data_IF_527300375070
#
_entry.id   IF_527300375070
#
_cell.length_a   1.000
_cell.length_b   1.000
_cell.length_c   1.000
_cell.angle_alpha   90.00
_cell.angle_beta   90.00
_cell.angle_gamma   90.00
#
_symmetry.space_group_name_H-M   'P 1'
#
loop_
_entity.id
_entity.type
_entity.pdbx_description
1 polymer ?
#
# COMPACT_ATOMS: atom_id res chain seq x y z
N UNK A 1 -5.81 -11.34 36.05
CA UNK A 1 -5.13 -12.00 35.45
C UNK A 1 -4.66 -13.40 36.24
N UNK A 2 -5.29 -14.60 36.17
CA UNK A 2 -4.52 -16.07 36.43
C UNK A 2 -3.38 -16.17 36.01
N UNK A 3 -3.57 -17.50 36.60
CA UNK A 3 -2.14 -18.57 35.59
C UNK A 3 -0.71 -18.31 35.32
N UNK A 4 -0.10 -19.12 34.45
CA UNK A 4 1.50 -18.71 34.64
C UNK A 4 1.77 -17.31 34.16
N UNK A 5 2.96 -16.96 34.38
CA UNK A 5 3.45 -15.45 33.68
C UNK A 5 3.62 -15.82 32.17
N UNK A 6 3.92 -14.59 31.75
CA UNK A 6 4.29 -14.42 30.16
C UNK A 6 5.37 -15.17 30.00
N UNK A 7 5.50 -16.50 28.82
CA UNK A 7 6.89 -16.95 28.35
C UNK A 7 8.31 -16.58 28.36
N UNK A 8 8.00 -15.07 28.12
CA UNK A 8 9.59 -14.13 27.56
C UNK A 8 8.52 -13.06 27.76
N UNK A 9 9.76 -11.87 27.23
CA UNK A 9 9.56 -10.48 27.91
C UNK A 9 8.87 -9.93 26.33
N UNK A 10 9.09 -10.76 25.25
CA UNK A 10 8.13 -10.40 23.97
C UNK A 10 6.87 -10.44 24.13
N UNK A 11 6.06 -11.06 25.63
CA UNK A 11 4.61 -11.42 25.45
C UNK A 11 4.29 -10.25 26.19
N UNK A 12 5.12 -9.08 26.72
CA UNK A 12 4.78 -7.86 28.09
C UNK A 12 4.70 -6.89 26.95
N UNK A 13 3.35 -6.40 27.39
CA UNK A 13 3.28 -5.07 26.65
C UNK A 13 4.08 -3.73 27.86
N UNK A 14 3.52 -2.41 27.36
CA UNK A 14 3.72 -1.22 28.61
C UNK A 14 3.33 -1.03 30.14
N UNK A 15 1.68 -1.74 30.05
CA UNK A 15 1.04 -1.76 31.06
C UNK A 15 1.47 -2.19 32.15
N UNK A 16 0.89 -1.36 33.20
CA UNK A 16 1.51 -1.83 34.54
C UNK A 16 0.88 -3.05 35.79
N UNK A 17 1.22 -4.52 34.75
CA UNK A 17 0.16 -5.45 34.95
C UNK A 17 1.41 -6.59 34.20
N UNK A 18 1.49 -7.61 35.04
CA UNK A 18 2.00 -8.93 35.34
C UNK A 18 2.02 -9.73 33.86
N UNK A 19 1.06 -9.25 32.98
CA UNK A 19 1.20 -10.10 31.88
C UNK A 19 1.23 -11.88 31.59
N UNK A 20 0.38 -12.24 32.63
CA UNK A 20 0.08 -13.80 33.10
C UNK A 20 -1.04 -14.19 32.28
N UNK A 21 -0.96 -15.49 31.37
CA UNK A 21 -1.36 -15.87 30.38
C UNK A 21 -3.01 -16.93 31.06
N UNK A 22 -3.64 -16.87 31.89
CA UNK A 22 -4.27 -17.85 32.25
C UNK A 22 -4.13 -19.24 32.63
N UNK A 23 -5.17 -19.69 32.74
CA UNK A 23 -6.86 -18.79 32.81
C UNK A 23 -6.89 -18.44 34.31
N UNK A 24 -7.75 -17.37 33.92
CA UNK A 24 -8.57 -16.62 35.25
C UNK A 24 -8.59 -15.36 34.66
N UNK A 25 -9.54 -14.38 34.62
CA UNK A 25 -10.91 -14.31 35.51
C UNK A 25 -12.31 -14.28 34.23
N UNK A 26 -13.26 -14.90 34.87
CA UNK A 26 -14.01 -15.17 34.34
C UNK A 26 -15.26 -13.78 34.26
N UNK A 27 -15.70 -13.15 33.18
CA UNK A 27 -16.69 -12.23 33.65
C UNK A 27 -17.88 -12.64 32.21
N UNK A 28 -19.43 -11.88 32.44
CA UNK A 28 -20.19 -12.62 31.58
C UNK A 28 -20.16 -11.71 30.10
N UNK A 29 -19.25 -11.62 29.02
CA UNK A 29 -19.22 -10.89 27.55
C UNK A 29 -20.64 -11.18 27.50
N UNK A 30 -21.62 -10.12 27.12
CA UNK A 30 -22.63 -10.15 26.27
C UNK A 30 -22.14 -9.35 25.20
N UNK A 31 -22.56 -9.55 23.87
CA UNK A 31 -22.75 -8.59 22.47
C UNK A 31 -24.06 -8.81 21.67
N UNK A 32 -24.49 -7.59 21.30
CA UNK A 32 -25.54 -7.60 20.23
C UNK A 32 -24.95 -6.58 19.25
N UNK A 33 -24.62 -7.15 17.73
CA UNK A 33 -24.36 -6.06 16.85
C UNK A 33 -25.24 -6.72 15.79
N UNK A 34 -26.16 -5.64 14.85
CA UNK A 34 -26.87 -5.45 14.29
C UNK A 34 -26.10 -4.95 12.85
N UNK A 35 -25.66 -5.85 12.00
CA UNK A 35 -25.06 -5.15 10.87
C UNK A 35 -26.74 -4.70 9.50
N UNK A 36 -27.14 -3.84 8.81
CA UNK A 36 -27.57 -3.09 7.72
C UNK A 36 -26.57 -2.55 6.60
N UNK A 37 -26.00 -3.12 5.80
CA UNK A 37 -25.21 -2.40 4.87
C UNK A 37 -26.46 -1.58 3.80
N UNK A 38 -26.00 -0.79 3.20
CA UNK A 38 -25.96 0.53 1.89
C UNK A 38 -25.12 1.22 1.92
N UNK A 39 -24.33 0.88 0.38
CA UNK A 39 -22.91 1.96 -0.11
C UNK A 39 -23.20 2.58 -1.67
N UNK A 40 -22.62 3.55 -1.72
CA UNK A 40 -22.63 4.23 -3.03
C UNK A 40 -21.60 4.57 -3.50
N UNK A 41 -21.43 4.01 -5.02
CA UNK A 41 -20.00 4.31 -5.77
C UNK A 41 -20.49 5.42 -6.70
N UNK A 42 -19.76 6.25 -6.45
CA UNK A 42 -19.17 7.90 -7.89
C UNK A 42 -18.21 7.49 -8.21
N UNK A 43 -18.25 7.14 -9.87
CA UNK A 43 -17.42 7.07 -10.76
C UNK A 43 -17.56 8.55 -11.88
N UNK A 44 -16.49 9.38 -12.50
CA UNK A 44 -16.60 9.90 -13.12
C UNK A 44 -15.00 9.37 -14.36
N UNK A 45 -15.89 9.25 -15.97
CA UNK A 45 -15.39 8.76 -16.88
C UNK A 45 -15.28 9.34 -18.35
N UNK A 46 -13.72 9.67 -18.67
CA UNK A 46 -13.98 9.75 -20.42
C UNK A 46 -13.60 8.75 -20.82
N UNK A 47 -14.50 8.62 -22.52
CA UNK A 47 -13.90 7.45 -23.23
C UNK A 47 -13.26 7.74 -24.13
N UNK A 48 -12.39 6.29 -23.95
CA UNK A 48 -11.44 5.76 -24.19
C UNK A 48 -11.15 4.10 -23.60
N UNK A 49 -10.50 3.26 -24.28
CA UNK A 49 -10.62 1.74 -24.45
C UNK A 49 -9.66 1.79 -23.44
N UNK A 50 -8.82 2.18 -22.52
CA UNK A 50 -7.47 2.13 -21.48
C UNK A 50 -7.90 3.28 -20.26
N UNK A 51 -7.72 2.06 -19.14
CA UNK A 51 -8.29 3.13 -17.67
C UNK A 51 -6.95 3.04 -17.10
N UNK A 52 -7.01 4.40 -16.60
CA UNK A 52 -6.08 4.70 -15.28
C UNK A 52 -7.03 5.07 -14.47
N UNK A 53 -6.92 4.12 -13.10
CA UNK A 53 -7.89 4.63 -12.04
C UNK A 53 -7.21 5.03 -11.03
N UNK A 54 -7.91 6.42 -10.27
CA UNK A 54 -7.18 6.39 -9.19
C UNK A 54 -8.74 6.64 -7.91
N UNK A 55 -8.41 5.65 -7.02
CA UNK A 55 -9.68 5.84 -6.22
C UNK A 55 -9.21 5.41 -4.75
N UNK A 56 -10.34 6.05 -3.86
CA UNK A 56 -9.81 5.82 -2.39
C UNK A 56 -11.01 5.74 -2.03
N UNK A 57 -11.44 5.30 -0.42
CA UNK A 57 -12.65 5.08 0.42
C UNK A 57 -12.93 6.47 0.93
N UNK A 58 -14.06 6.92 1.08
CA UNK A 58 -15.04 7.89 1.71
C UNK A 58 -15.64 7.51 2.99
N UNK A 59 -16.04 6.20 3.72
CA UNK A 59 -16.87 5.84 4.92
C UNK A 59 -15.57 6.00 5.44
N UNK A 60 -15.97 6.31 6.78
CA UNK A 60 -14.93 6.27 7.99
C UNK A 60 -15.42 5.50 9.51
N UNK A 61 -14.89 5.03 10.39
CA UNK A 61 -15.32 4.75 11.57
C UNK A 61 -16.42 5.51 12.27
N UNK A 62 -15.43 7.01 12.31
CA UNK A 62 -16.12 8.22 12.86
C UNK A 62 -16.50 9.75 12.33
N UNK A 63 -14.97 9.89 12.95
CA UNK A 63 -15.31 11.40 11.64
C UNK A 63 -13.66 11.01 10.69
N UNK A 64 -12.63 9.90 10.69
CA UNK A 64 -11.97 9.44 9.34
C UNK A 64 -10.68 10.99 9.29
N UNK A 65 -10.53 11.72 10.34
CA UNK A 65 -9.30 12.73 10.15
C UNK A 65 -8.49 12.36 8.73
N UNK A 66 -8.00 11.38 9.63
CA UNK A 66 -6.83 10.92 9.09
C UNK A 66 -7.07 9.72 7.48
N UNK A 67 -7.70 8.77 8.15
CA UNK A 67 -8.36 7.59 7.75
C UNK A 67 -9.86 7.88 7.32
N UNK A 68 -10.76 7.65 6.08
CA UNK A 68 -9.86 8.51 5.02
C UNK A 68 -10.14 10.00 4.42
N UNK A 69 -10.18 11.14 4.96
CA UNK A 69 -10.54 11.90 5.20
C UNK A 69 -9.57 12.71 4.31
N UNK A 70 -8.04 12.55 4.87
CA UNK A 70 -6.97 12.71 4.01
C UNK A 70 -6.55 12.27 2.59
N UNK A 71 -7.40 10.95 2.52
CA UNK A 71 -6.80 10.30 1.15
C UNK A 71 -7.97 11.30 0.05
N UNK A 72 -9.07 11.01 0.78
CA UNK A 72 -10.51 11.53 -0.19
C UNK A 72 -9.96 12.90 -0.51
N UNK A 73 -9.30 14.02 0.29
CA UNK A 73 -9.46 15.45 0.19
C UNK A 73 -8.32 15.67 -0.73
N UNK A 74 -7.34 14.48 -1.46
CA UNK A 74 -5.83 14.55 -1.89
C UNK A 74 -6.82 14.30 -3.57
N UNK A 75 -7.49 13.01 -3.22
CA UNK A 75 -8.44 12.25 -4.36
C UNK A 75 -9.12 13.68 -4.98
N UNK A 76 -9.88 14.47 -4.15
CA UNK A 76 -10.57 15.40 -4.71
C UNK A 76 -9.69 17.26 -5.55
N UNK A 77 -8.84 17.06 -4.55
CA UNK A 77 -7.94 18.19 -5.25
C UNK A 77 -7.06 17.72 -6.30
N UNK A 78 -6.62 16.64 -6.92
CA UNK A 78 -6.16 16.09 -7.81
C UNK A 78 -7.41 16.25 -9.38
N UNK A 79 -8.57 15.32 -8.86
CA UNK A 79 -9.97 16.07 -9.51
C UNK A 79 -9.95 17.17 -10.04
N UNK A 80 -9.80 18.12 -9.13
CA UNK A 80 -9.70 19.54 -9.64
C UNK A 80 -9.00 19.90 -10.60
N UNK A 81 -7.41 19.55 -10.33
CA UNK A 81 -6.53 19.98 -11.13
C UNK A 81 -6.68 19.58 -12.29
N UNK A 82 -6.99 18.32 -12.35
CA UNK A 82 -7.12 17.65 -13.93
C UNK A 82 -8.50 18.02 -14.52
N UNK A 83 -9.61 18.56 -14.28
CA UNK A 83 -10.74 18.95 -14.78
C UNK A 83 -10.06 20.74 -14.67
N UNK A 84 -9.31 21.74 -13.99
CA UNK A 84 -8.97 23.23 -14.55
C UNK A 84 -8.43 22.07 -16.49
N UNK A 85 -7.34 21.78 -16.28
CA UNK A 85 -6.47 21.69 -17.74
C UNK A 85 -7.57 20.92 -18.83
N UNK A 86 -8.49 20.14 -18.20
CA UNK A 86 -9.55 19.83 -19.62
C UNK A 86 -10.60 20.84 -19.75
N UNK A 87 -10.67 21.91 -19.21
CA UNK A 87 -11.29 23.43 -19.02
C UNK A 87 -10.45 23.66 -20.50
N UNK A 88 -8.83 24.06 -20.03
CA UNK A 88 -7.90 24.33 -21.25
C UNK A 88 -8.04 23.71 -21.95
N UNK A 89 -8.33 22.50 -22.79
CA UNK A 89 -8.37 21.92 -23.59
C UNK A 89 -7.60 20.19 -23.62
N UNK A 90 -7.15 20.49 -22.63
CA UNK A 90 -6.21 18.97 -22.83
C UNK A 90 -7.38 17.93 -22.16
N UNK A 91 -7.11 16.52 -22.84
CA UNK A 91 -7.70 15.66 -22.74
C UNK A 91 -6.49 14.56 -22.64
N UNK A 92 -6.53 13.70 -21.57
CA UNK A 92 -5.64 12.13 -21.77
C UNK A 92 -5.57 11.47 -23.03
N UNK A 93 -4.61 10.99 -23.64
CA UNK A 93 -4.54 9.73 -24.26
C UNK A 93 -5.07 8.52 -23.91
N UNK A 94 -5.78 8.08 -22.70
CA UNK A 94 -5.85 7.42 -22.24
C UNK A 94 -7.10 7.92 -21.21
N UNK A 95 -8.58 6.74 -20.53
CA UNK A 95 -9.49 7.55 -19.69
C UNK A 95 -9.12 7.33 -18.09
N UNK A 96 -8.59 8.68 -17.49
CA UNK A 96 -8.72 8.46 -16.40
C UNK A 96 -10.40 8.39 -15.70
N UNK A 97 -10.18 7.43 -14.56
CA UNK A 97 -11.61 6.79 -13.91
C UNK A 97 -11.03 7.37 -12.41
N UNK A 98 -11.59 8.37 -11.88
CA UNK A 98 -11.74 8.68 -10.71
C UNK A 98 -13.35 7.94 -9.92
N UNK A 99 -12.91 6.86 -8.89
CA UNK A 99 -13.95 6.47 -7.83
C UNK A 99 -13.48 6.75 -6.70
N UNK A 100 -14.34 7.02 -5.78
CA UNK A 100 -14.92 7.18 -4.20
C UNK A 100 -15.64 6.12 -3.48
N UNK A 101 -14.56 5.47 -3.49
CA UNK A 101 -15.14 4.04 -2.53
C UNK A 101 -15.98 3.81 -1.55
N UNK A 102 -17.01 3.31 -1.24
CA UNK A 102 -17.87 2.90 0.27
C UNK A 102 -17.78 1.21 0.89
N UNK A 103 -18.23 1.68 1.89
CA UNK A 103 -17.94 0.78 3.20
C UNK A 103 -16.64 -0.32 3.01
N UNK A 104 -15.65 0.69 2.54
CA UNK A 104 -13.80 0.06 2.89
C UNK A 104 -14.29 -0.82 4.30
N UNK A 105 -14.39 0.26 5.16
CA UNK A 105 -14.19 -0.26 6.44
C UNK A 105 -14.69 -1.41 7.31
N UNK A 106 -15.33 -1.87 6.14
CA UNK A 106 -16.41 -3.36 6.57
C UNK A 106 -15.83 -4.52 5.57
N UNK A 107 -14.73 -3.87 5.20
CA UNK A 107 -13.96 -5.46 4.21
C UNK A 107 -13.96 -5.14 2.79
N UNK A 108 -13.91 -3.77 2.54
CA UNK A 108 -13.49 -3.19 1.11
C UNK A 108 -14.85 -3.71 0.30
N UNK A 109 -15.77 -3.82 0.87
CA UNK A 109 -17.13 -3.69 0.08
C UNK A 109 -16.98 -3.00 -1.17
N UNK A 110 -17.55 -2.03 -1.08
CA UNK A 110 -17.69 -1.15 -2.48
C UNK A 110 -16.57 -1.01 -3.48
N UNK A 111 -15.38 -1.03 -3.57
CA UNK A 111 -14.50 -1.37 -4.07
C UNK A 111 -14.20 -2.94 -5.38
N UNK A 112 -14.58 -4.12 -4.00
CA UNK A 112 -14.41 -5.18 -4.37
C UNK A 112 -16.04 -5.92 -5.57
N UNK A 113 -16.78 -4.74 -4.73
CA UNK A 113 -17.96 -5.51 -5.76
C UNK A 113 -18.24 -5.07 -7.15
N UNK A 114 -17.86 -3.31 -7.01
CA UNK A 114 -17.68 -2.85 -8.58
C UNK A 114 -16.54 -3.35 -9.31
N UNK A 115 -15.63 -4.45 -8.28
CA UNK A 115 -14.34 -4.91 -9.25
C UNK A 115 -14.98 -6.33 -10.17
N UNK A 116 -16.09 -6.45 -8.99
CA UNK A 116 -16.81 -8.06 -9.89
C UNK A 116 -17.36 -7.40 -10.70
N UNK A 117 -18.80 -6.92 -10.56
CA UNK A 117 -19.19 -5.78 -11.75
C UNK A 117 -18.85 -5.48 -12.80
N UNK A 118 -17.29 -5.37 -12.65
CA UNK A 118 -16.62 -4.81 -13.92
C UNK A 118 -15.06 -5.96 -14.12
N UNK A 119 -15.15 -7.07 -13.68
CA UNK A 119 -14.43 -7.89 -13.60
C UNK A 119 -13.39 -8.15 -15.47
N UNK A 120 -14.73 -8.14 -16.00
CA UNK A 120 -14.31 -8.36 -17.79
C UNK A 120 -13.44 -7.44 -18.17
N UNK A 121 -14.38 -6.11 -18.16
CA UNK A 121 -13.83 -5.05 -18.31
C UNK A 121 -12.30 -4.55 -18.17
N UNK A 122 -12.31 -4.37 -16.65
CA UNK A 122 -10.79 -4.13 -15.83
C UNK A 122 -9.81 -5.18 -16.32
N UNK A 123 -9.87 -6.23 -16.51
CA UNK A 123 -8.90 -7.23 -17.21
C UNK A 123 -8.44 -7.00 -18.02
N UNK A 124 -9.30 -6.56 -19.19
CA UNK A 124 -9.07 -6.01 -20.55
C UNK A 124 -7.95 -4.77 -20.75
N UNK A 125 -8.97 -3.51 -19.71
CA UNK A 125 -8.45 -2.79 -20.08
C UNK A 125 -7.71 -1.28 -19.07
N UNK A 126 -7.84 -2.17 -17.71
CA UNK A 126 -7.23 -1.55 -17.03
C UNK A 126 -5.27 -1.18 -16.59
N UNK A 127 -5.06 -0.47 -16.95
CA UNK A 127 -3.74 -0.27 -17.20
C UNK A 127 -2.93 -0.71 -15.34
N UNK A 128 -3.57 0.52 -14.50
CA UNK A 128 -2.95 0.32 -13.48
C UNK A 128 -4.62 1.09 -12.69
N UNK A 129 -4.13 0.52 -11.12
CA UNK A 129 -5.06 1.50 -10.01
C UNK A 129 -3.87 1.76 -8.99
N UNK A 130 -4.47 3.27 -8.75
CA UNK A 130 -3.56 3.95 -7.77
C UNK A 130 -4.73 4.28 -6.61
N UNK A 131 -4.17 3.90 -5.48
CA UNK A 131 -4.65 4.05 -4.40
C UNK A 131 -4.41 5.58 -3.67
N UNK A 132 -6.09 6.21 -3.02
CA UNK A 132 -5.92 7.17 -2.32
C UNK A 132 -6.33 7.38 -1.01
N UNK A 133 -6.48 6.03 -0.30
CA UNK A 133 -6.33 6.19 0.30
C UNK A 133 -5.92 6.90 1.72
N UNK A 134 -5.62 7.33 3.01
CA UNK A 134 -4.88 8.38 4.01
C UNK A 134 -3.47 8.55 3.38
N UNK A 135 -3.29 10.32 3.49
CA UNK A 135 -2.20 10.55 2.42
C UNK A 135 -1.44 10.96 3.46
N UNK A 136 -1.75 10.84 5.29
CA UNK A 136 -0.57 11.05 5.48
C UNK A 136 -0.75 10.42 7.21
N UNK A 137 0.08 9.51 7.67
CA UNK A 137 0.71 8.70 8.34
C UNK A 137 1.68 9.11 9.20
N UNK A 138 2.05 9.18 10.63
CA UNK A 138 3.33 9.68 11.10
C UNK A 138 4.45 8.73 10.64
N UNK A 139 4.51 7.68 10.15
CA UNK A 139 5.33 7.03 9.33
C UNK A 139 5.69 6.49 8.28
N UNK A 140 4.49 6.62 7.37
CA UNK A 140 4.52 6.88 6.09
C UNK A 140 5.12 8.15 5.04
N UNK A 141 5.00 8.21 5.54
CA UNK A 141 5.38 10.27 5.17
C UNK A 141 6.37 11.19 6.04
N UNK A 142 7.35 10.62 6.40
CA UNK A 142 8.71 11.15 7.28
C UNK A 142 8.87 12.66 6.62
N UNK A 143 7.62 13.56 6.57
CA UNK A 143 7.56 15.53 5.98
C UNK A 143 8.20 15.18 4.71
N UNK A 144 7.74 15.93 4.09
CA UNK A 144 7.54 16.84 2.68
C UNK A 144 7.28 17.81 1.91
N UNK A 145 6.97 18.74 1.56
CA UNK A 145 8.78 19.69 2.06
C UNK A 145 9.29 19.30 3.18
N UNK A 146 10.04 18.94 3.67
CA UNK A 146 11.06 18.84 5.39
C UNK A 146 11.34 20.45 5.71
N UNK A 147 11.23 20.63 6.88
CA UNK A 147 12.41 21.83 7.23
C UNK A 147 13.85 21.36 7.17
N UNK A 148 14.95 22.10 5.94
CA UNK A 148 15.82 21.45 6.26
C UNK A 148 16.17 20.96 4.42
N UNK A 149 15.02 20.48 3.65
CA UNK A 149 15.57 20.13 2.23
C UNK A 149 14.46 20.86 1.22
N UNK A 150 14.52 22.22 1.57
CA UNK A 150 13.79 23.30 0.46
C UNK A 150 13.70 23.05 -0.83
N UNK A 151 15.42 23.20 -0.69
CA UNK A 151 16.04 22.42 -2.63
C UNK A 151 16.27 21.68 -2.61
N UNK A 152 15.68 20.52 -2.41
CA UNK A 152 16.00 19.34 -2.75
C UNK A 152 14.48 18.36 -3.32
N UNK A 153 14.75 17.27 -3.89
CA UNK A 153 13.43 16.56 -4.52
C UNK A 153 12.76 16.24 -3.43
N UNK A 154 11.98 15.78 -4.02
CA UNK A 154 11.03 14.63 -2.91
C UNK A 154 11.38 13.47 -2.90
N UNK A 155 12.48 12.67 -4.34
CA UNK A 155 13.29 11.56 -4.16
C UNK A 155 14.32 11.79 -3.12
N UNK A 156 15.01 13.17 -3.29
CA UNK A 156 16.40 13.03 -2.92
C UNK A 156 16.38 12.83 -1.17
N UNK A 157 15.21 13.58 -0.37
CA UNK A 157 14.77 13.50 0.37
C UNK A 157 14.07 11.84 1.20
N UNK A 158 13.44 11.69 0.17
CA UNK A 158 13.09 10.11 0.56
C UNK A 158 14.22 9.02 0.80
N UNK A 159 15.13 8.97 -0.12
CA UNK A 159 16.40 7.77 -0.26
C UNK A 159 17.24 8.26 0.45
N UNK A 160 17.06 9.23 1.52
CA UNK A 160 18.19 9.39 2.20
C UNK A 160 17.51 9.18 4.20
N UNK A 161 16.24 9.08 4.23
CA UNK A 161 15.39 8.82 4.80
C UNK A 161 15.25 7.53 5.22
N UNK A 162 15.08 6.57 3.96
CA UNK A 162 14.55 5.20 3.93
C UNK A 162 15.23 4.29 3.00
N UNK A 163 16.73 4.49 2.97
CA UNK A 163 17.46 3.83 1.69
C UNK A 163 17.17 2.21 1.36
N UNK A 164 17.00 1.80 0.09
CA UNK A 164 16.09 0.56 0.34
C UNK A 164 17.50 -0.16 0.29
N UNK A 165 17.19 -1.23 0.90
CA UNK A 165 17.79 -2.27 1.37
C UNK A 165 18.18 -3.23 0.52
N UNK A 166 19.84 -3.66 -0.15
CA UNK A 166 20.56 -4.06 -1.35
C UNK A 166 19.42 -5.57 -1.69
N UNK A 167 18.94 -6.18 -1.08
CA UNK A 167 18.78 -6.80 -1.56
C UNK A 167 17.08 -7.26 -1.40
N UNK A 168 16.21 -6.52 -1.80
CA UNK A 168 14.74 -5.97 -1.83
C UNK A 168 13.97 -5.40 -2.35
N UNK A 169 14.07 -5.86 -3.71
CA UNK A 169 14.11 -4.97 -4.88
C UNK A 169 12.30 -4.84 -4.81
N UNK A 170 11.48 -5.98 -4.08
CA UNK A 170 10.14 -5.11 -4.01
C UNK A 170 9.81 -4.12 -3.09
N UNK A 171 10.40 -3.42 -2.54
CA UNK A 171 10.30 -2.10 -1.69
C UNK A 171 10.76 -1.16 -2.66
N UNK A 172 11.63 -1.63 -3.78
CA UNK A 172 11.87 -0.08 -4.97
C UNK A 172 10.37 0.04 -5.75
N UNK A 173 9.63 -0.65 -6.28
CA UNK A 173 8.27 -1.05 -6.93
C UNK A 173 6.94 -0.81 -6.28
N UNK A 174 7.03 -1.33 -5.14
CA UNK A 174 5.89 -0.86 -4.40
C UNK A 174 6.29 0.59 -4.07
N UNK A 175 5.70 1.84 -3.95
CA UNK A 175 6.25 2.40 -3.38
C UNK A 175 5.20 3.04 -2.05
N UNK A 176 5.87 1.72 -1.36
CA UNK A 176 5.78 1.70 -0.12
C UNK A 176 6.58 3.05 0.60
N UNK A 177 6.41 3.99 0.73
CA UNK A 177 6.81 5.11 1.27
C UNK A 177 6.81 4.84 2.76
N UNK A 178 6.32 3.42 2.88
CA UNK A 178 6.13 2.88 4.32
C UNK A 178 7.14 1.61 4.89
N UNK A 179 8.08 1.85 5.09
CA UNK A 179 8.62 1.05 6.10
C UNK A 179 8.59 1.90 7.23
N UNK A 180 8.26 0.30 8.11
CA UNK A 180 8.18 0.60 9.58
C UNK A 180 9.75 0.79 10.56
N UNK A 181 9.45 2.35 10.93
CA UNK A 181 10.30 2.85 11.80
C UNK A 181 10.80 2.54 12.93
N UNK A 182 9.56 2.55 13.43
CA UNK A 182 8.90 2.54 15.26
C UNK A 182 8.37 1.26 15.63
N UNK A 183 8.38 1.17 16.47
CA UNK A 183 8.08 -0.10 17.81
C UNK A 183 6.37 -0.12 17.52
N UNK A 184 5.64 0.66 16.82
CA UNK A 184 4.54 0.63 16.66
C UNK A 184 3.22 0.23 15.49
N UNK A 185 2.65 -0.40 15.25
CA UNK A 185 1.79 -0.72 14.13
C UNK A 185 0.43 -0.24 12.89
N UNK A 186 0.24 0.84 14.15
CA UNK A 186 -0.37 2.08 13.09
C UNK A 186 0.47 3.30 13.87
N UNK A 187 -0.52 4.28 13.30
CA UNK A 187 -0.85 5.76 14.64
C UNK A 187 -1.40 5.84 14.97
N UNK A 188 -1.46 6.25 17.05
CA UNK A 188 -1.64 5.80 17.94
C UNK A 188 -3.25 6.32 18.14
N UNK A 189 -4.12 6.85 17.27
CA UNK A 189 -5.47 7.38 17.39
C UNK A 189 -6.70 6.18 16.39
N UNK A 190 -5.52 5.74 15.35
CA UNK A 190 -6.30 4.76 13.72
C UNK A 190 -7.38 4.25 14.45
N UNK A 191 -8.91 4.62 14.01
CA UNK A 191 -10.31 3.81 14.34
C UNK A 191 -11.07 4.31 15.43
N UNK A 192 -10.13 5.43 15.93
CA UNK A 192 -11.14 5.90 17.24
C UNK A 192 -11.83 7.10 17.36
N UNK A 193 -12.65 7.50 18.31
CA UNK A 193 -13.42 8.96 17.89
C UNK A 193 -12.27 10.23 17.84
N UNK A 194 -10.65 9.81 18.42
CA UNK A 194 -9.75 11.14 18.48
C UNK A 194 -8.90 11.58 17.14
N UNK A 195 -9.53 10.89 16.08
CA UNK A 195 -9.48 10.58 15.13
C UNK A 195 -10.28 11.94 14.05
N UNK A 196 -9.65 13.09 14.63
CA UNK A 196 -10.24 14.38 13.84
C UNK A 196 -9.43 15.13 12.92
N UNK A 197 -9.59 16.69 12.45
CA UNK A 197 -8.94 17.60 11.28
C UNK A 197 -8.06 18.09 12.35
N UNK A 198 -8.71 18.30 13.84
CA UNK A 198 -7.67 19.48 14.36
C UNK A 198 -6.44 18.27 14.61
N UNK A 199 -6.37 17.49 14.78
CA UNK A 199 -5.50 16.24 15.39
C UNK A 199 -4.38 16.48 13.94
N UNK A 200 -4.72 16.30 12.47
CA UNK A 200 -3.96 17.09 11.14
C UNK A 200 -3.56 18.07 11.14
N UNK A 201 -4.18 18.65 11.64
CA UNK A 201 -3.85 20.35 11.21
C UNK A 201 -2.76 20.79 12.68
N UNK A 202 -3.22 20.42 13.59
CA UNK A 202 -2.46 20.26 14.82
C UNK A 202 -1.21 20.03 14.61
N UNK A 203 -1.15 18.14 14.81
CA UNK A 203 -0.21 17.67 15.06
C UNK A 203 0.97 17.03 13.58
N UNK A 204 -0.13 16.79 12.55
CA UNK A 204 0.57 15.89 11.31
C UNK A 204 1.08 16.76 10.76
N UNK A 205 0.24 17.92 9.76
CA UNK A 205 1.04 18.78 8.79
C UNK A 205 -0.05 20.30 9.38
N UNK A 206 0.25 20.80 10.16
CA UNK A 206 -0.12 22.50 9.86
C UNK A 206 -0.02 23.30 8.78
N UNK A 207 0.38 22.70 8.02
CA UNK A 207 1.05 23.63 6.43
C UNK A 207 0.78 23.10 5.80
N UNK A 208 0.00 21.60 5.81
CA UNK A 208 -0.76 20.60 4.08
C UNK A 208 0.55 20.74 3.60
N UNK A 209 1.56 20.68 3.69
CA UNK A 209 2.49 20.56 2.69
C UNK A 209 3.01 19.25 2.28
N UNK A 210 2.70 18.73 3.46
CA UNK A 210 2.65 16.67 3.02
C UNK A 210 1.46 16.50 2.20
N UNK A 211 0.36 16.71 2.68
CA UNK A 211 -0.58 16.32 1.45
C UNK A 211 -0.34 16.81 0.32
N UNK A 212 -0.13 18.00 0.23
CA UNK A 212 0.28 18.60 -1.27
C UNK A 212 1.39 17.74 -2.17
N UNK A 213 2.53 17.13 -1.70
CA UNK A 213 3.47 16.48 -1.89
C UNK A 213 2.68 15.11 -2.39
N UNK A 214 2.05 15.06 -1.57
CA UNK A 214 1.16 13.10 -2.15
C UNK A 214 0.49 13.89 -3.32
N UNK A 215 -0.36 14.59 -3.23
CA UNK A 215 -1.38 15.12 -4.10
C UNK A 215 -0.47 14.92 -5.85
N UNK A 216 0.22 15.95 -5.69
CA UNK A 216 1.51 16.10 -6.81
C UNK A 216 2.10 14.67 -7.47
N UNK A 217 2.49 13.99 -6.21
CA UNK A 217 2.68 12.33 -6.55
C UNK A 217 1.80 11.51 -7.23
N UNK A 218 0.45 11.51 -6.30
CA UNK A 218 -0.64 10.62 -7.33
C UNK A 218 -1.09 11.38 -8.25
N UNK A 219 -1.32 12.49 -8.70
CA UNK A 219 -1.95 13.62 -9.37
C UNK A 219 -0.46 12.83 -10.56
N UNK A 220 0.93 13.49 -10.74
CA UNK A 220 1.56 12.93 -11.50
C UNK A 220 1.97 11.60 -12.12
N UNK A 221 1.65 10.74 -11.51
CA UNK A 221 1.39 9.24 -11.67
C UNK A 221 0.54 9.01 -12.44
N UNK A 222 -0.95 9.55 -12.60
CA UNK A 222 -1.91 9.43 -13.13
C UNK A 222 -2.04 10.24 -14.03
N UNK A 223 -1.24 11.29 -14.55
CA UNK A 223 -0.89 12.20 -15.01
C UNK A 223 0.10 11.38 -16.62
N UNK A 224 1.26 10.74 -15.96
CA UNK A 224 2.42 10.09 -16.38
C UNK A 224 1.88 8.70 -17.62
N UNK A 225 0.94 8.04 -16.41
CA UNK A 225 0.35 6.69 -16.68
C UNK A 225 -0.71 7.10 -18.24
N UNK A 226 -1.65 8.23 -18.13
CA UNK A 226 -2.69 8.50 -18.78
C UNK A 226 -2.28 9.12 -20.29
N UNK A 227 -1.16 9.72 -19.97
CA UNK A 227 -1.02 10.35 -21.23
C UNK A 227 1.05 10.20 -21.81
N UNK A 228 1.45 9.09 -20.96
CA UNK A 228 2.27 8.81 -21.74
C UNK A 228 2.09 8.31 -23.13
N UNK A 229 3.28 8.04 -24.67
CA UNK A 229 3.25 7.07 -25.54
C UNK A 229 3.55 5.86 -25.31
N UNK A 230 4.33 5.65 -24.71
CA UNK A 230 4.42 4.41 -24.19
C UNK A 230 4.47 3.93 -22.58
N UNK A 231 3.32 2.75 -22.18
CA UNK A 231 3.00 2.89 -20.85
C UNK A 231 4.45 3.19 -20.15
N UNK A 232 4.55 4.33 -18.99
CA UNK A 232 6.11 3.43 -18.19
C UNK A 232 6.03 2.79 -17.38
N UNK A 233 6.25 1.32 -18.35
CA UNK A 233 6.61 0.36 -17.01
C UNK A 233 7.67 -0.59 -17.34
N UNK A 234 8.35 -0.56 -16.88
CA UNK A 234 10.03 -1.58 -17.01
C UNK A 234 9.63 -2.61 -16.51
N UNK A 235 10.14 -4.12 -17.55
CA UNK A 235 10.33 -5.08 -17.37
C UNK A 235 11.11 -5.65 -16.60
N UNK A 236 12.20 -4.88 -16.73
CA UNK A 236 13.58 -5.38 -15.99
C UNK A 236 13.32 -5.79 -14.60
N UNK A 237 12.87 -4.69 -14.13
CA UNK A 237 12.75 -4.41 -12.74
C UNK A 237 11.65 -5.57 -12.03
N UNK A 238 10.89 -6.09 -12.91
CA UNK A 238 9.85 -7.53 -12.63
C UNK A 238 10.95 -8.84 -12.53
N UNK A 239 11.32 -8.61 -13.34
CA UNK A 239 12.65 -9.32 -13.79
C UNK A 239 13.90 -9.93 -12.73
N UNK A 240 14.11 -8.72 -12.23
CA UNK A 240 14.74 -8.36 -10.68
C UNK A 240 14.20 -9.05 -9.47
N UNK A 241 13.45 -8.52 -9.04
CA UNK A 241 12.57 -9.18 -8.24
C UNK A 241 12.50 -10.25 -8.34
N UNK A 242 11.47 -11.02 -9.01
CA UNK A 242 11.75 -11.84 -8.92
C UNK A 242 13.05 -13.05 -8.99
N UNK A 243 14.13 -12.69 -9.39
CA UNK A 243 15.42 -13.48 -8.84
C UNK A 243 15.55 -13.20 -7.82
N UNK A 244 15.08 -11.95 -6.72
CA UNK A 244 15.34 -11.68 -5.43
C UNK A 244 14.40 -13.02 -4.44
N UNK A 245 13.11 -12.59 -5.00
CA UNK A 245 12.29 -13.53 -4.27
C UNK A 245 12.36 -15.40 -4.49
N UNK A 246 13.38 -15.79 -5.51
CA UNK A 246 13.26 -16.96 -6.08
C UNK A 246 14.73 -17.52 -4.93
N UNK A 247 15.52 -16.28 -4.70
CA UNK A 247 16.76 -16.89 -3.56
C UNK A 247 16.83 -16.68 -2.71
N UNK A 248 15.65 -15.52 -2.19
CA UNK A 248 14.87 -15.72 -0.83
C UNK A 248 14.34 -17.07 0.01
N UNK A 249 13.25 -17.71 -1.26
CA UNK A 249 12.51 -18.73 -1.09
C UNK A 249 13.54 -19.93 -0.74
N UNK A 250 14.51 -19.91 -2.29
CA UNK A 250 15.39 -21.61 -1.79
C UNK A 250 16.24 -21.35 -0.23
N UNK A 251 16.66 -20.25 0.08
CA UNK A 251 17.33 -19.62 1.23
C UNK A 251 16.51 -20.43 2.72
N UNK A 252 15.25 -20.13 2.08
CA UNK A 252 14.40 -20.57 3.80
C UNK A 252 14.28 -22.30 3.04
N UNK A 253 14.18 -22.81 1.90
CA UNK A 253 14.41 -24.13 1.68
C UNK A 253 15.38 -25.03 2.63
N UNK A 254 16.24 -24.18 1.96
CA UNK A 254 17.90 -24.53 2.74
C UNK A 254 17.77 -24.91 4.17
N UNK A 255 16.83 -24.65 4.91
CA UNK A 255 17.03 -24.77 6.41
C UNK A 255 16.13 -26.48 6.46
N UNK A 256 15.39 -26.95 5.43
CA UNK A 256 15.01 -28.41 5.30
C UNK A 256 15.44 -29.33 4.56
N UNK A 257 17.04 -29.34 3.83
CA UNK A 257 17.81 -29.85 2.95
C UNK A 257 17.67 -31.57 2.92
N UNK A 258 17.57 -32.47 4.12
CA UNK A 258 17.35 -33.67 4.10
C UNK A 258 15.90 -33.87 3.93
N UNK A 259 14.89 -33.24 4.10
CA UNK A 259 13.30 -33.55 4.01
C UNK A 259 13.24 -33.14 2.17
N UNK A 260 14.10 -32.14 1.74
CA UNK A 260 13.90 -32.14 0.53
C UNK A 260 14.24 -32.71 -0.53
N UNK A 261 15.67 -33.49 -0.02
CA UNK A 261 16.15 -34.60 -0.63
C UNK A 261 15.25 -35.97 -0.62
N UNK A 262 14.52 -35.99 0.90
CA UNK A 262 13.98 -37.38 0.66
C UNK A 262 12.45 -37.26 -0.05
N UNK A 263 11.82 -36.32 -0.12
CA UNK A 263 10.60 -36.22 -0.85
C UNK A 263 10.42 -35.84 -2.50
N UNK A 264 12.37 -35.89 -2.72
CA UNK A 264 12.53 -35.21 -4.23
C UNK A 264 11.99 -34.25 -4.55
N UNK A 265 12.17 -32.98 -3.87
CA UNK A 265 11.69 -31.39 -3.71
C UNK A 265 12.90 -30.80 -4.29
N UNK A 266 13.10 -30.46 -6.04
CA UNK A 266 13.73 -29.42 -6.64
C UNK A 266 13.35 -28.19 -7.08
N UNK A 267 14.50 -26.99 -7.08
CA UNK A 267 13.85 -25.80 -7.43
C UNK A 267 14.37 -25.62 -9.14
N UNK A 268 15.12 -26.34 -9.81
CA UNK A 268 15.67 -26.23 -11.00
C UNK A 268 14.36 -26.14 -12.18
N UNK A 269 13.32 -26.54 -11.60
CA UNK A 269 12.32 -26.02 -12.86
C UNK A 269 11.71 -24.36 -12.39
N UNK A 270 12.77 -23.66 -11.81
CA UNK A 270 12.82 -22.38 -11.93
C UNK A 270 13.59 -21.76 -12.11
N UNK A 271 14.19 -21.48 -13.62
CA UNK A 271 15.51 -21.30 -14.01
C UNK A 271 16.08 -19.71 -13.45
N UNK A 272 15.31 -19.06 -12.98
CA UNK A 272 16.03 -18.11 -12.24
C UNK A 272 17.41 -18.35 -11.36
N UNK A 273 17.55 -19.78 -10.66
CA UNK A 273 17.99 -19.96 -9.57
C UNK A 273 19.54 -20.57 -10.25
N UNK A 274 19.53 -21.09 -11.38
CA UNK A 274 20.63 -21.48 -12.18
C UNK A 274 21.60 -20.33 -12.51
N UNK A 275 21.26 -19.16 -12.48
CA UNK A 275 22.54 -18.63 -12.56
C UNK A 275 23.59 -18.06 -11.83
N UNK A 276 23.66 -18.71 -10.13
CA UNK A 276 24.76 -18.88 -9.50
C UNK A 276 25.53 -20.27 -9.37
N UNK A 277 24.88 -21.47 -10.07
CA UNK A 277 25.83 -22.10 -9.98
C UNK A 277 26.66 -22.79 -11.08
N UNK A 278 27.96 -23.35 -10.84
CA UNK A 278 29.06 -23.56 -11.60
C UNK A 278 28.89 -24.63 -12.54
N UNK A 279 28.85 -24.25 -13.89
CA UNK A 279 28.42 -24.26 -15.52
C UNK A 279 29.20 -25.76 -15.36
N UNK A 280 28.98 -27.15 -14.74
CA UNK A 280 29.59 -28.02 -14.66
C UNK A 280 28.55 -29.15 -14.67
N UNK A 281 27.40 -28.98 -15.96
CA UNK A 281 26.70 -30.31 -16.33
C UNK A 281 26.80 -29.81 -18.17
N UNK A 282 27.35 -30.81 -18.69
CA UNK A 282 27.01 -30.65 -20.45
C UNK A 282 25.53 -31.19 -20.71
N UNK A 283 24.97 -30.36 -21.44
CA UNK A 283 23.28 -30.74 -22.07
C UNK A 283 22.25 -30.09 -21.71
N UNK A 284 22.00 -28.74 -21.22
CA UNK A 284 20.83 -28.01 -21.28
C UNK A 284 21.12 -27.12 -22.87
N UNK A 285 19.91 -27.33 -23.91
CA UNK A 285 19.80 -26.57 -24.80
C UNK A 285 19.97 -25.45 -24.70
N UNK A 286 20.35 -24.19 -25.30
CA UNK A 286 20.04 -23.07 -25.66
C UNK A 286 18.86 -22.36 -26.51
N UNK A 287 17.91 -21.88 -25.69
CA UNK A 287 16.86 -20.96 -26.84
C UNK A 287 17.17 -19.65 -26.07
#
# INVERSE_FOLDING_TARGET
>A
MGGPAAPDSTWKGALNVSYNIGPGFVDNFSTRSVLTLTFRIDIVCLFADRYIILGGHRDSWVFGGIDPSTGAAVLQEVVRSFGTMKMEGWRPKRTIIFASWDAEEFGLLGSTEWAEENARVLQERAVAYINTDSSIEVWKIKSCPDEGYENKSLYDSWLEKDPAPENNITDKFTCSFFQKTDKFSNYPVYHTVYETFELVEKFYDPTFKKQLAVAKLRGKLVYELADSQVIPFDCRDYGEALKGYSDRIYKLAKKHEEQLKTYRVSFVSTPLLCAGLPTTRPGCPVF
#
